data_IF_780812044329
#
_entry.id   IF_780812044329
#
_cell.length_a   1.000
_cell.length_b   1.000
_cell.length_c   1.000
_cell.angle_alpha   90.00
_cell.angle_beta   90.00
_cell.angle_gamma   90.00
#
_symmetry.space_group_name_H-M   'P 1'
#
loop_
_entity.id
_entity.type
_entity.pdbx_description
1 polymer ?
#
# COMPACT_ATOMS: atom_id res chain seq x y z
N UNK A 1 -14.01 -9.62 17.50
CA UNK A 1 -13.38 -8.33 16.62
C UNK A 1 -14.18 -7.75 15.76
N UNK A 2 -14.34 -6.29 16.22
CA UNK A 2 -14.85 -5.27 14.90
C UNK A 2 -14.05 -4.88 14.01
N UNK A 3 -14.55 -5.47 12.57
CA UNK A 3 -13.56 -5.90 11.49
C UNK A 3 -13.28 -3.94 11.19
N UNK A 4 -13.98 -3.26 11.57
CA UNK A 4 -13.73 -1.70 10.79
C UNK A 4 -13.00 -1.00 12.28
N UNK A 5 -12.00 -1.24 12.82
CA UNK A 5 -11.99 -0.16 14.02
C UNK A 5 -10.49 0.34 13.00
N UNK A 6 -9.87 1.60 13.29
CA UNK A 6 -8.93 2.68 12.52
C UNK A 6 -7.57 1.19 12.29
N UNK A 7 -6.84 0.60 12.94
CA UNK A 7 -6.06 -0.14 12.46
C UNK A 7 -6.17 -0.69 11.14
N UNK A 8 -7.68 -1.20 11.38
CA UNK A 8 -8.01 -2.03 9.87
C UNK A 8 -7.83 -1.53 8.91
N UNK A 9 -8.69 -0.16 9.04
CA UNK A 9 -8.62 0.66 7.77
C UNK A 9 -6.85 1.38 7.53
N UNK A 10 -6.57 1.41 8.39
CA UNK A 10 -4.86 1.68 8.30
C UNK A 10 -4.55 0.79 7.32
N UNK A 11 -3.75 -0.68 7.54
CA UNK A 11 -2.99 -1.64 6.50
C UNK A 11 -3.92 -1.70 5.73
N UNK A 12 -5.69 -1.83 5.23
CA UNK A 12 -5.79 -1.81 4.46
C UNK A 12 -5.71 -0.71 3.18
N UNK A 13 -5.89 0.31 3.94
CA UNK A 13 -5.30 1.95 2.78
C UNK A 13 -3.71 1.79 2.11
N UNK A 14 -3.24 1.05 3.05
CA UNK A 14 -1.81 0.68 2.61
C UNK A 14 -1.87 -0.48 1.21
N UNK A 15 -2.53 -1.71 1.68
CA UNK A 15 -2.36 -2.68 0.54
C UNK A 15 -3.27 -2.71 -0.87
N UNK A 16 -4.52 -1.37 -0.48
CA UNK A 16 -5.20 -1.17 -1.43
C UNK A 16 -3.99 0.01 -2.51
N UNK A 17 -3.55 0.68 -1.83
CA UNK A 17 -2.46 1.63 -2.42
C UNK A 17 -1.44 1.19 -3.07
N UNK A 18 -1.31 -0.36 -3.10
CA UNK A 18 -0.18 -0.98 -3.82
C UNK A 18 -1.22 -1.78 -4.85
N UNK A 19 -2.14 -2.14 -4.91
CA UNK A 19 -2.94 -2.93 -5.63
C UNK A 19 -3.14 -1.92 -6.73
N UNK A 20 -2.90 -0.78 -6.60
CA UNK A 20 -3.12 0.32 -7.59
C UNK A 20 -1.66 0.57 -8.36
N UNK A 21 -0.87 0.92 -7.63
CA UNK A 21 0.85 1.28 -7.53
C UNK A 21 1.61 0.40 -8.72
N UNK A 22 1.63 -0.76 -8.17
CA UNK A 22 2.29 -2.02 -8.76
C UNK A 22 1.79 -2.24 -10.10
N UNK A 23 0.62 -2.50 -10.28
CA UNK A 23 0.37 -2.59 -11.93
C UNK A 23 0.78 -1.12 -12.75
N UNK A 24 0.57 -0.39 -12.40
CA UNK A 24 0.93 0.63 -13.20
C UNK A 24 2.51 1.18 -13.01
N UNK A 25 3.21 0.03 -12.24
CA UNK A 25 4.83 0.45 -12.26
C UNK A 25 5.14 1.78 -11.92
N UNK A 26 4.16 2.22 -10.72
CA UNK A 26 4.25 2.80 -9.75
C UNK A 26 5.04 2.94 -8.54
N UNK A 27 6.03 3.97 -7.76
CA UNK A 27 6.23 3.47 -6.55
C UNK A 27 5.40 4.15 -5.19
N UNK A 28 4.83 3.87 -4.46
CA UNK A 28 3.85 4.34 -3.23
C UNK A 28 4.52 4.30 -2.44
N UNK A 29 5.38 5.41 -1.60
CA UNK A 29 5.98 5.09 -0.43
C UNK A 29 5.25 5.32 0.61
N UNK A 30 5.28 4.24 1.82
CA UNK A 30 4.58 3.92 3.16
C UNK A 30 5.74 4.16 4.03
N UNK A 31 5.66 4.95 5.34
CA UNK A 31 6.62 4.79 6.15
C UNK A 31 7.31 3.54 6.83
N UNK A 32 8.31 3.52 6.94
CA UNK A 32 8.85 1.94 8.06
C UNK A 32 7.52 1.93 9.13
N UNK A 33 7.57 2.78 9.97
CA UNK A 33 6.24 2.89 11.61
C UNK A 33 4.72 2.24 10.62
N UNK A 34 4.92 2.87 9.81
CA UNK A 34 3.23 2.75 9.41
C UNK A 34 3.10 1.20 8.59
N UNK A 35 4.32 0.75 7.95
CA UNK A 35 4.19 -0.91 7.61
C UNK A 35 4.19 -1.56 8.63
N UNK A 36 4.72 -1.42 9.63
CA UNK A 36 5.43 -2.35 10.72
C UNK A 36 3.76 -2.74 11.50
N UNK A 37 2.77 -1.06 11.83
CA UNK A 37 1.71 -1.21 12.43
C UNK A 37 0.61 -1.86 11.61
N UNK A 38 0.88 -1.61 10.23
CA UNK A 38 -0.16 -2.22 9.44
C UNK A 38 0.17 -3.83 9.23
N UNK A 39 1.53 -4.41 9.91
CA UNK A 39 1.80 -5.95 9.72
C UNK A 39 1.61 -6.53 11.08
N UNK A 40 1.74 -5.81 11.88
CA UNK A 40 1.26 -6.26 13.59
C UNK A 40 -0.37 -7.10 13.27
N UNK A 41 -0.77 -5.49 12.39
CA UNK A 41 -2.90 -5.63 12.66
C UNK A 41 -3.12 -6.59 11.55
N UNK A 42 -2.66 -6.93 10.41
CA UNK A 42 -2.67 -7.81 9.48
C UNK A 42 -2.42 -9.57 10.35
N UNK A 43 -1.38 -9.98 10.72
CA UNK A 43 -1.01 -10.80 11.45
C UNK A 43 -2.11 -11.40 12.29
N UNK A 44 -3.02 -10.25 13.28
CA UNK A 44 -3.60 -10.61 14.33
C UNK A 44 -5.34 -10.30 13.79
N UNK A 45 -5.46 -9.98 12.49
CA UNK A 45 -6.59 -9.91 11.91
C UNK A 45 -7.24 -11.79 11.37
N UNK A 46 -6.03 -11.79 10.84
CA UNK A 46 -5.80 -13.66 10.09
C UNK A 46 -7.61 -13.59 10.05
N UNK A 47 -8.25 -14.06 11.42
CA UNK A 47 -9.84 -14.79 11.43
C UNK A 47 -10.95 -13.53 10.96
N UNK A 48 -11.89 -13.48 10.09
CA UNK A 48 -12.09 -14.06 8.80
C UNK A 48 -11.73 -13.86 7.90
N UNK A 49 -10.97 -13.01 7.21
CA UNK A 49 -10.23 -12.50 6.15
C UNK A 49 -9.63 -13.53 5.65
N UNK A 50 -8.79 -14.05 5.74
CA UNK A 50 -8.35 -15.25 5.20
C UNK A 50 -7.68 -16.37 5.94
N UNK A 51 -7.11 -17.56 5.26
CA UNK A 51 -6.67 -18.23 6.08
C UNK A 51 -6.03 -18.37 7.29
N UNK A 52 -5.92 -18.49 8.10
CA UNK A 52 -5.51 -18.30 9.55
C UNK A 52 -4.40 -19.46 9.71
N UNK A 53 -3.98 -20.31 8.92
CA UNK A 53 -3.47 -21.34 8.85
C UNK A 53 -2.03 -21.04 7.58
N UNK A 54 -2.36 -19.92 7.01
CA UNK A 54 -1.57 -19.86 6.22
C UNK A 54 0.13 -19.35 6.53
N UNK A 55 0.18 -18.82 7.59
CA UNK A 55 0.99 -18.65 7.79
C UNK A 55 1.99 -19.43 9.57
N UNK A 56 0.79 -20.69 9.50
CA UNK A 56 1.57 -22.09 10.23
C UNK A 56 2.75 -22.16 10.09
N UNK A 57 3.68 -21.98 10.72
CA UNK A 57 5.43 -22.75 10.33
C UNK A 57 6.00 -22.15 9.70
N UNK A 58 5.93 -20.39 9.47
CA UNK A 58 6.38 -20.00 8.65
C UNK A 58 7.44 -18.59 10.08
N UNK A 59 8.28 -17.84 9.69
CA UNK A 59 8.89 -16.90 10.14
C UNK A 59 9.01 -15.94 9.32
N UNK A 60 8.52 -15.01 9.20
CA UNK A 60 8.45 -13.31 8.25
C UNK A 60 9.57 -12.43 9.34
N UNK A 61 10.24 -12.23 8.51
CA UNK A 61 11.70 -11.45 8.73
C UNK A 61 11.69 -9.90 7.34
N UNK A 62 11.29 -8.97 8.56
CA UNK A 62 11.41 -7.85 7.79
C UNK A 62 12.83 -6.91 8.13
N UNK A 63 13.58 -6.97 7.52
CA UNK A 63 15.15 -6.40 7.59
C UNK A 63 15.26 -5.18 7.51
N UNK A 64 14.43 -4.56 6.48
CA UNK A 64 14.36 -3.31 6.75
C UNK A 64 14.03 -2.26 7.64
N UNK A 65 13.03 -3.20 8.17
CA UNK A 65 12.47 -2.27 9.73
C UNK A 65 12.66 -3.05 11.06
N UNK A 66 13.48 -3.84 11.15
CA UNK A 66 13.68 -4.89 12.03
C UNK A 66 12.50 -5.70 12.80
N UNK A 67 11.66 -5.56 12.10
CA UNK A 67 10.17 -6.57 12.39
C UNK A 67 10.30 -8.02 12.20
N UNK A 68 9.35 -9.19 12.68
CA UNK A 68 9.63 -10.73 12.51
C UNK A 68 8.34 -10.85 13.26
N UNK A 69 7.60 -11.94 12.68
CA UNK A 69 6.66 -12.72 13.51
C UNK A 69 6.34 -14.11 12.88
N UNK A 70 6.23 -14.76 13.75
CA UNK A 70 5.84 -16.33 13.77
C UNK A 70 7.16 -17.26 13.85
N UNK A 71 7.21 -18.20 13.58
CA UNK A 71 8.11 -19.15 13.85
C UNK A 71 7.97 -20.38 12.97
N UNK A 72 9.01 -21.08 12.33
CA UNK A 72 9.69 -21.89 11.29
C UNK A 72 10.61 -21.65 10.29
N UNK A 73 9.84 -22.37 8.81
CA UNK A 73 10.57 -21.50 7.69
C UNK A 73 10.95 -20.42 7.62
N UNK A 74 12.17 -19.72 7.28
CA UNK A 74 12.23 -18.31 7.19
C UNK A 74 11.94 -17.75 6.36
N UNK A 75 10.62 -16.36 5.68
CA UNK A 75 10.50 -15.45 4.54
C UNK A 75 11.21 -14.31 4.98
N UNK A 76 12.18 -13.65 4.31
CA UNK A 76 12.74 -12.47 4.49
C UNK A 76 12.39 -11.82 3.29
N UNK A 77 11.92 -10.21 3.52
CA UNK A 77 11.92 -9.68 2.45
C UNK A 77 11.19 -8.13 3.04
N UNK A 78 11.24 -6.95 2.41
CA UNK A 78 10.77 -5.84 2.74
C UNK A 78 9.41 -5.80 3.39
N UNK A 79 9.24 -5.04 4.51
CA UNK A 79 7.59 -4.95 5.20
C UNK A 79 6.87 -4.93 4.12
N UNK A 80 6.67 -3.80 3.60
CA UNK A 80 5.79 -3.97 2.62
C UNK A 80 5.19 -5.18 1.70
N UNK A 81 6.19 -5.86 0.93
CA UNK A 81 6.01 -7.36 1.08
C UNK A 81 5.82 -8.07 1.45
N UNK A 82 6.09 -8.03 3.07
CA UNK A 82 5.35 -9.15 3.86
C UNK A 82 4.08 -8.73 4.51
N UNK A 83 3.81 -7.64 4.30
CA UNK A 83 2.57 -7.08 4.50
C UNK A 83 1.04 -7.78 3.21
N UNK A 84 2.15 -6.83 2.27
CA UNK A 84 1.25 -7.97 1.13
C UNK A 84 1.14 -9.50 1.30
N UNK A 85 1.74 -10.23 1.31
CA UNK A 85 2.01 -11.30 1.39
C UNK A 85 1.00 -12.27 2.51
N UNK A 86 1.10 -11.49 3.72
CA UNK A 86 -0.17 -11.64 4.83
C UNK A 86 -1.11 -11.58 4.59
N UNK A 87 -1.20 -10.51 4.11
CA UNK A 87 -2.84 -10.39 3.16
C UNK A 87 -3.38 -10.79 2.08
N UNK A 88 -2.59 -12.19 1.50
CA UNK A 88 -3.17 -13.24 0.18
C UNK A 88 -2.35 -12.34 -0.84
N UNK A 89 -1.87 -11.49 -1.39
CA UNK A 89 -1.54 -10.65 -2.52
C UNK A 89 0.08 -11.46 -2.57
N UNK A 90 0.25 -11.69 -3.77
CA UNK A 90 1.95 -12.51 -3.96
C UNK A 90 2.39 -10.87 -4.90
N UNK A 91 1.39 -9.75 -4.96
CA UNK A 91 2.20 -8.99 -5.79
C UNK A 91 3.40 -8.15 -5.40
N UNK A 92 3.71 -8.72 -3.99
CA UNK A 92 4.75 -7.90 -3.35
C UNK A 92 6.33 -8.50 -3.54
N UNK A 93 6.20 -9.80 -4.14
CA UNK A 93 7.40 -11.17 -4.05
C UNK A 93 7.67 -11.31 -6.30
N UNK A 94 7.04 -10.41 -6.69
CA UNK A 94 7.18 -10.60 -8.15
C UNK A 94 8.17 -8.82 -8.59
N UNK A 95 8.63 -8.53 -7.70
CA UNK A 95 9.27 -6.88 -8.18
C UNK A 95 10.23 -7.61 -8.37
N UNK A 96 10.85 -7.48 -9.46
CA UNK A 96 12.36 -8.04 -9.99
C UNK A 96 13.29 -7.46 -8.96
N UNK A 97 14.47 -8.42 -8.44
CA UNK A 97 15.48 -8.13 -8.02
C UNK A 97 16.18 -7.31 -9.01
N UNK A 98 16.53 -6.36 -8.25
CA UNK A 98 17.68 -5.12 -9.36
C UNK A 98 17.25 -3.71 -9.00
N UNK A 99 15.99 -3.47 -8.66
CA UNK A 99 15.39 -2.00 -8.51
C UNK A 99 15.35 -2.06 -6.97
N UNK A 100 15.96 -1.40 -6.44
CA UNK A 100 16.32 -1.09 -5.26
C UNK A 100 14.97 0.02 -4.54
N UNK A 101 14.36 -0.46 -3.90
CA UNK A 101 13.11 0.33 -3.48
C UNK A 101 13.76 1.94 -3.17
N UNK A 102 13.41 2.87 -3.98
CA UNK A 102 13.99 3.99 -3.69
C UNK A 102 13.94 4.63 -1.97
N UNK A 103 14.83 4.70 -1.75
CA UNK A 103 15.17 5.35 -0.30
C UNK A 103 13.77 6.02 0.23
N UNK A 104 12.62 5.95 0.51
CA UNK A 104 11.46 6.25 0.64
C UNK A 104 11.97 7.78 1.95
N UNK A 105 12.60 8.64 1.12
CA UNK A 105 12.30 9.97 1.99
C UNK A 105 11.12 10.45 1.83
N UNK A 106 10.71 10.61 2.94
CA UNK A 106 9.64 10.72 3.81
C UNK A 106 9.67 12.77 3.38
N UNK A 107 9.04 13.25 2.34
CA UNK A 107 8.94 14.64 1.71
C UNK A 107 9.14 14.57 0.17
N UNK A 108 9.08 13.94 -0.61
CA UNK A 108 8.95 14.29 -2.28
C UNK A 108 7.84 15.11 -2.16
N UNK A 109 7.40 16.00 -2.56
CA UNK A 109 6.41 17.01 -2.60
C UNK A 109 5.78 16.24 -4.00
N UNK A 110 4.01 16.11 -4.22
CA UNK A 110 3.51 15.33 -5.01
C UNK A 110 3.54 16.34 -6.68
N UNK A 111 3.93 15.25 -7.82
CA UNK A 111 4.14 16.58 -8.40
C UNK A 111 2.55 17.25 -8.94
N UNK A 112 2.67 18.70 -9.27
CA UNK A 112 1.74 19.81 -9.35
C UNK A 112 0.63 18.89 -10.09
N UNK A 113 -0.56 18.71 -9.56
CA UNK A 113 -1.75 18.33 -10.10
C UNK A 113 -1.78 18.56 -11.45
N UNK A 114 -2.17 17.95 -12.67
CA UNK A 114 -2.54 18.50 -14.22
C UNK A 114 -4.07 19.23 -13.79
N UNK A 115 -3.64 20.83 -13.63
CA UNK A 115 -5.10 21.52 -13.67
C UNK A 115 -6.03 21.42 -15.04
N UNK A 116 -6.31 20.70 -15.37
CA UNK A 116 -7.35 20.99 -16.70
C UNK A 116 -7.40 22.48 -17.16
N UNK A 117 -7.04 23.06 -18.53
CA UNK A 117 -7.43 24.58 -18.39
C UNK A 117 -8.97 25.16 -19.03
N UNK A 118 -9.92 25.14 -18.15
CA UNK A 118 -11.32 25.51 -18.56
C UNK A 118 -10.99 27.04 -19.74
N UNK A 119 -11.34 26.36 -20.88
CA UNK A 119 -11.46 27.41 -21.54
C UNK A 119 -13.15 27.94 -21.28
N UNK A 120 -13.17 29.11 -20.71
CA UNK A 120 -14.50 29.63 -20.95
C UNK A 120 -14.26 30.14 -22.80
N UNK A 121 -15.35 29.09 -23.41
CA UNK A 121 -15.97 30.06 -24.60
C UNK A 121 -17.31 30.47 -24.05
N UNK A 122 -17.62 31.90 -23.56
CA UNK A 122 -19.05 32.25 -23.12
C UNK A 122 -19.34 32.71 -24.89
N UNK A 123 -20.78 31.94 -25.26
CA UNK A 123 -20.94 32.52 -26.21
C UNK A 123 -21.64 34.24 -26.62
N UNK A 124 -21.40 35.12 -27.53
CA UNK A 124 -22.27 36.26 -27.71
C UNK A 124 -23.44 35.83 -27.69
N UNK A 125 -24.52 36.79 -26.99
CA UNK A 125 -25.77 36.83 -27.22
C UNK A 125 -26.46 38.46 -27.62
N UNK A 126 -26.97 38.50 -28.30
CA UNK A 126 -27.53 39.95 -29.09
C UNK A 126 -27.93 39.51 -30.08
N UNK A 127 -29.70 40.03 -30.13
CA UNK A 127 -29.41 40.82 -30.43
C UNK A 127 -31.11 41.94 -29.86
N UNK A 128 -30.58 43.07 -29.97
CA UNK A 128 -32.07 43.82 -29.69
C UNK A 128 -32.98 43.83 -30.78
N UNK A 129 -34.49 44.47 -30.07
CA UNK A 129 -35.31 45.03 -30.88
C UNK A 129 -36.28 45.33 -30.46
N UNK A 130 -36.56 47.31 -30.01
CA UNK A 130 -37.90 47.62 -29.67
C UNK A 130 -38.64 47.36 -31.14
#
# INVERSE_FOLDING_TARGET
MRPTGPAHIHFDTIVHGQDIAIPLGRTLCVTPKATAAGADRAVEVGWPVWNRHRLDGVRLIAGDIGWTFGRGSEIRGPALALLLLVTGRAAGLARPPGRESPSCRPGSKPPPAHRPKSSNHSAEAAPETQ
#
